data_IF_658662975159
#
_entry.id   IF_658662975159
#
_cell.length_a   1.000
_cell.length_b   1.000
_cell.length_c   1.000
_cell.angle_alpha   90.00
_cell.angle_beta   90.00
_cell.angle_gamma   90.00
#
_symmetry.space_group_name_H-M   'P 1'
#
loop_
_entity.id
_entity.type
_entity.pdbx_description
1 polymer ?
#
# COMPACT_ATOMS: atom_id res chain seq x y z
N UNK A 1 0.01 -10.21 -10.51
CA UNK A 1 1.11 -11.66 -9.90
C UNK A 1 -0.13 -12.93 -8.91
N UNK A 2 -0.82 -12.48 -8.66
CA UNK A 2 -1.63 -13.65 -7.75
C UNK A 2 -2.08 -14.70 -8.71
N UNK A 3 -2.44 -14.41 -9.37
CA UNK A 3 -2.76 -15.39 -11.07
C UNK A 3 -1.34 -16.45 -11.22
N UNK A 4 -0.48 -15.85 -10.64
CA UNK A 4 0.65 -17.04 -10.62
C UNK A 4 1.16 -17.49 -9.51
N UNK A 5 0.75 -16.87 -8.41
CA UNK A 5 0.72 -17.52 -6.98
C UNK A 5 0.12 -18.41 -6.09
N UNK A 6 0.55 -19.47 -5.59
CA UNK A 6 0.09 -20.63 -4.53
C UNK A 6 0.39 -20.49 -3.23
N UNK A 7 1.61 -19.56 -3.10
CA UNK A 7 1.89 -19.27 -1.62
C UNK A 7 0.68 -18.85 -0.61
N UNK A 8 -0.20 -18.56 -1.27
CA UNK A 8 -1.50 -18.72 0.01
C UNK A 8 -2.30 -19.49 0.12
N UNK A 9 -2.31 -21.19 -0.57
CA UNK A 9 -2.82 -22.02 -0.50
C UNK A 9 -2.09 -22.80 0.81
N UNK A 10 -3.07 -23.04 1.91
CA UNK A 10 -2.29 -24.29 2.49
C UNK A 10 -1.61 -24.90 2.35
N UNK A 11 -0.71 -25.31 3.21
CA UNK A 11 0.80 -26.22 2.88
C UNK A 11 1.58 -25.90 1.62
N UNK A 12 1.22 -24.46 0.86
CA UNK A 12 2.27 -24.18 0.02
C UNK A 12 2.79 -23.27 0.53
N UNK A 13 4.42 -23.27 0.45
CA UNK A 13 5.33 -22.07 0.85
C UNK A 13 5.64 -21.39 -0.06
N UNK A 14 6.83 -20.54 -0.34
CA UNK A 14 7.43 -19.91 -1.26
C UNK A 14 8.73 -20.97 -2.15
N UNK A 15 9.16 -21.69 -1.10
CA UNK A 15 9.73 -22.89 -2.11
C UNK A 15 9.08 -24.05 -2.75
N UNK A 16 7.81 -24.20 -2.47
CA UNK A 16 6.83 -25.46 -2.65
C UNK A 16 6.66 -24.86 -4.18
N UNK A 17 5.92 -23.43 -4.16
CA UNK A 17 5.60 -22.33 -5.19
C UNK A 17 6.51 -22.33 -6.60
N UNK A 18 8.01 -21.93 -5.94
CA UNK A 18 9.33 -21.94 -6.77
C UNK A 18 9.32 -23.74 -7.50
N UNK A 19 9.22 -24.74 -7.02
CA UNK A 19 8.99 -26.00 -7.56
C UNK A 19 7.95 -26.09 -8.60
N UNK A 20 7.08 -25.52 -8.24
CA UNK A 20 5.55 -25.93 -9.49
C UNK A 20 5.95 -24.92 -10.48
N UNK A 21 7.04 -23.61 -10.37
CA UNK A 21 6.77 -23.04 -11.51
C UNK A 21 8.35 -23.25 -12.04
N UNK A 22 9.31 -23.82 -11.71
CA UNK A 22 10.73 -24.65 -12.38
C UNK A 22 9.94 -26.28 -13.00
N UNK A 23 8.79 -26.60 -12.49
CA UNK A 23 8.00 -27.49 -13.55
C UNK A 23 7.50 -27.38 -14.73
N UNK A 24 7.66 -26.03 -15.54
CA UNK A 24 6.79 -25.47 -16.10
C UNK A 24 5.62 -25.05 -15.99
N UNK A 25 5.24 -24.96 -14.84
CA UNK A 25 3.55 -24.78 -14.55
C UNK A 25 3.66 -23.22 -14.06
N UNK A 26 3.55 -22.19 -14.03
CA UNK A 26 3.73 -20.86 -13.97
C UNK A 26 2.69 -20.28 -13.49
N UNK A 27 1.13 -20.58 -13.96
CA UNK A 27 0.12 -20.09 -13.58
C UNK A 27 -0.65 -21.28 -12.72
N UNK A 28 -2.18 -20.22 -12.39
CA UNK A 28 -3.10 -21.28 -11.78
C UNK A 28 -3.93 -22.16 -13.12
N UNK A 29 -3.97 -21.57 -14.01
CA UNK A 29 -4.93 -21.72 -15.28
C UNK A 29 -3.89 -23.35 -15.53
N UNK A 30 -2.84 -23.18 -15.82
CA UNK A 30 -1.71 -24.04 -16.39
C UNK A 30 -1.67 -25.23 -15.28
N UNK A 31 -1.54 -24.74 -13.97
CA UNK A 31 -1.98 -26.45 -13.30
C UNK A 31 -2.88 -27.01 -13.16
N UNK A 32 -4.15 -26.29 -13.35
CA UNK A 32 -5.79 -27.01 -13.29
C UNK A 32 -5.61 -28.17 -14.95
N UNK A 33 -4.58 -27.31 -16.15
CA UNK A 33 -5.20 -28.10 -17.73
C UNK A 33 -3.79 -29.62 -16.80
N UNK A 34 -2.73 -29.18 -16.34
CA UNK A 34 -1.04 -30.00 -16.34
C UNK A 34 -0.49 -30.00 -14.88
N UNK A 35 -0.95 -30.56 -13.72
CA UNK A 35 -0.47 -30.07 -12.31
C UNK A 35 1.16 -30.88 -12.42
N UNK A 36 1.97 -30.36 -12.04
CA UNK A 36 3.17 -30.37 -11.57
C UNK A 36 3.08 -32.12 -11.17
N UNK A 37 4.25 -32.90 -11.91
CA UNK A 37 4.34 -34.35 -12.10
C UNK A 37 5.10 -34.98 -10.54
N UNK A 38 5.62 -34.39 -10.11
CA UNK A 38 6.07 -34.18 -8.67
C UNK A 38 5.61 -34.43 -7.55
N UNK A 39 4.07 -34.05 -7.49
CA UNK A 39 3.03 -34.16 -6.90
C UNK A 39 1.96 -35.01 -6.87
N UNK A 40 1.70 -35.47 -6.10
CA UNK A 40 1.00 -36.65 -5.79
C UNK A 40 -0.40 -36.26 -6.18
N UNK A 41 -1.53 -37.47 -6.78
CA UNK A 41 -2.79 -36.76 -6.97
C UNK A 41 -3.77 -36.20 -6.40
N UNK A 42 -3.47 -36.72 -5.15
CA UNK A 42 -4.46 -36.67 -4.15
C UNK A 42 -3.94 -34.72 -3.46
N UNK A 43 -2.84 -34.69 -3.67
CA UNK A 43 -2.09 -33.15 -3.48
C UNK A 43 -2.68 -32.33 -4.46
N UNK A 44 -2.23 -32.79 -5.72
CA UNK A 44 -3.04 -32.06 -7.35
C UNK A 44 -4.45 -32.05 -6.72
N UNK A 45 -5.28 -32.85 -6.94
CA UNK A 45 -6.71 -31.74 -6.56
C UNK A 45 -7.05 -31.45 -5.35
N UNK A 46 -6.21 -31.64 -4.45
CA UNK A 46 -6.68 -30.51 -3.65
C UNK A 46 -6.05 -28.97 -3.66
N UNK A 47 -4.65 -28.85 -4.60
CA UNK A 47 -4.33 -27.75 -4.37
C UNK A 47 -5.54 -27.16 -5.56
N UNK A 48 -5.99 -27.52 -7.03
CA UNK A 48 -7.08 -27.57 -7.88
C UNK A 48 -8.21 -26.58 -7.40
N UNK A 49 -8.88 -27.73 -6.24
CA UNK A 49 -10.11 -27.17 -5.65
C UNK A 49 -9.97 -25.48 -4.97
N UNK A 50 -8.41 -25.34 -4.13
CA UNK A 50 -7.86 -24.29 -3.34
C UNK A 50 -7.82 -22.95 -4.87
N UNK A 51 -7.34 -23.53 -5.97
CA UNK A 51 -7.12 -22.56 -7.06
C UNK A 51 -8.38 -22.03 -7.61
N UNK A 52 -9.14 -22.75 -7.89
CA UNK A 52 -10.78 -22.74 -7.78
C UNK A 52 -11.62 -21.42 -7.39
N UNK A 53 -11.31 -21.97 -5.82
CA UNK A 53 -11.88 -20.65 -4.87
C UNK A 53 -11.13 -19.66 -4.96
N UNK A 54 -9.61 -19.89 -4.84
CA UNK A 54 -8.26 -18.29 -5.68
C UNK A 54 -9.53 -17.47 -6.62
N UNK A 55 -9.35 -18.22 -7.80
CA UNK A 55 -10.30 -17.59 -9.35
C UNK A 55 -11.41 -17.38 -8.60
N UNK A 56 -12.36 -18.00 -8.07
CA UNK A 56 -13.91 -17.15 -7.47
C UNK A 56 -13.62 -15.57 -6.23
N UNK A 57 -12.65 -15.69 -5.74
CA UNK A 57 -11.95 -14.46 -5.01
C UNK A 57 -11.57 -13.38 -5.18
N UNK A 58 -10.46 -13.81 -6.29
CA UNK A 58 -10.21 -13.01 -7.18
C UNK A 58 -11.37 -12.18 -8.17
N UNK A 59 -12.15 -12.55 -9.17
CA UNK A 59 -13.06 -12.59 -9.23
C UNK A 59 -14.33 -11.48 -8.63
N UNK A 60 -14.68 -11.94 -7.51
CA UNK A 60 -15.14 -11.44 -6.46
C UNK A 60 -14.78 -10.31 -5.37
N UNK A 61 -13.49 -9.45 -6.11
CA UNK A 61 -12.29 -8.61 -5.59
C UNK A 61 -12.34 -8.93 -3.85
N UNK A 62 -12.49 -10.45 -3.65
CA UNK A 62 -11.84 -10.57 -1.83
C UNK A 62 -10.24 -10.34 -1.91
N UNK A 63 -9.44 -8.80 -1.37
CA UNK A 63 -8.35 -8.69 -1.17
C UNK A 63 -8.06 -9.13 -0.22
N UNK A 64 -8.74 -9.34 1.20
CA UNK A 64 -8.81 -9.92 2.52
C UNK A 64 -8.19 -11.11 2.86
N UNK A 65 -9.11 -11.97 1.74
CA UNK A 65 -8.93 -13.27 1.92
C UNK A 65 -7.59 -13.65 1.27
N UNK A 66 -7.09 -13.07 0.21
CA UNK A 66 -5.49 -13.01 0.11
C UNK A 66 -4.60 -12.43 1.36
N UNK A 67 -4.75 -11.59 1.64
CA UNK A 67 -4.04 -11.13 2.76
C UNK A 67 -3.96 -11.54 3.87
N UNK A 68 -4.96 -12.53 4.34
CA UNK A 68 -5.22 -13.72 5.62
C UNK A 68 -4.50 -14.58 5.66
N UNK A 69 -4.58 -15.17 4.03
CA UNK A 69 -3.54 -16.51 4.12
C UNK A 69 -2.06 -16.52 3.26
N UNK A 70 -2.02 -15.03 3.07
CA UNK A 70 -0.18 -14.84 2.32
C UNK A 70 0.44 -14.53 3.68
N UNK A 71 1.53 -15.28 3.56
CA UNK A 71 2.68 -14.27 4.57
C UNK A 71 3.04 -13.09 4.77
N UNK A 72 3.34 -12.17 5.80
CA UNK A 72 3.46 -10.74 5.83
C UNK A 72 4.89 -10.35 4.43
N UNK A 73 5.35 -11.09 4.17
CA UNK A 73 6.43 -10.84 3.45
C UNK A 73 6.22 -10.91 1.78
N UNK A 74 4.93 -11.67 1.60
CA UNK A 74 4.26 -11.79 0.39
C UNK A 74 2.83 -11.09 0.13
N UNK A 75 2.53 -10.37 0.99
CA UNK A 75 1.43 -9.07 0.94
C UNK A 75 1.53 -8.80 -0.16
N UNK A 76 2.61 -7.94 -0.54
CA UNK A 76 3.30 -7.47 -2.02
C UNK A 76 2.40 -7.93 -3.40
N UNK A 77 2.23 -9.14 -3.13
CA UNK A 77 1.38 -10.04 -4.25
C UNK A 77 0.30 -9.43 -4.66
N UNK A 78 -0.46 -9.07 -3.70
CA UNK A 78 -2.32 -8.72 -4.06
C UNK A 78 -2.48 -7.68 -4.86
N UNK A 79 -1.29 -6.57 -5.33
CA UNK A 79 -1.19 -5.34 -5.53
C UNK A 79 -1.77 -5.18 -6.74
N UNK A 80 -1.24 -5.81 -7.90
CA UNK A 80 -1.58 -5.74 -9.44
C UNK A 80 -2.77 -5.73 -9.89
N UNK A 81 -3.01 -7.15 -8.93
CA UNK A 81 -5.01 -7.74 -9.13
C UNK A 81 -6.03 -6.76 -8.42
N UNK A 82 -5.54 -5.82 -7.20
CA UNK A 82 -6.67 -4.93 -6.73
C UNK A 82 -6.06 -3.73 -6.63
N UNK A 83 -5.65 -3.44 -8.00
CA UNK A 83 -5.19 -1.95 -7.72
C UNK A 83 -5.82 -1.11 -8.27
N UNK A 84 -7.39 -1.26 -8.55
CA UNK A 84 -8.09 -0.42 -8.79
C UNK A 84 -9.42 -0.25 -7.43
N UNK A 85 -9.20 -0.82 -6.42
CA UNK A 85 -9.62 -0.86 -5.37
C UNK A 85 -8.36 -0.61 -4.24
N UNK A 86 -7.49 -0.05 -4.24
CA UNK A 86 -6.19 0.18 -3.85
C UNK A 86 -6.18 1.80 -3.38
N UNK A 87 -6.25 2.53 -1.88
CA UNK A 87 -5.80 3.50 -1.89
C UNK A 87 -4.23 3.91 -1.55
N UNK A 88 -3.72 4.96 -1.42
CA UNK A 88 -2.27 5.86 -0.60
C UNK A 88 -2.97 6.54 0.29
N UNK A 89 -2.62 6.21 1.55
CA UNK A 89 -3.38 7.13 2.68
C UNK A 89 -1.46 7.72 3.65
N UNK A 90 -1.99 8.61 3.80
CA UNK A 90 -1.00 9.41 5.04
C UNK A 90 -1.72 10.32 5.46
N UNK A 91 -1.11 10.41 6.97
CA UNK A 91 -2.01 11.40 7.92
C UNK A 91 -0.80 12.36 8.51
N UNK A 92 -1.46 13.29 8.69
CA UNK A 92 -0.82 14.00 9.73
C UNK A 92 -1.07 14.77 10.73
N UNK A 93 -0.54 14.65 12.05
CA UNK A 93 -0.97 14.67 13.75
C UNK A 93 -0.28 15.75 14.04
N UNK A 94 -0.42 16.33 15.81
CA UNK A 94 0.13 17.04 16.84
C UNK A 94 1.05 16.41 17.26
N UNK A 95 1.34 14.96 16.96
CA UNK A 95 2.52 14.46 17.52
C UNK A 95 2.10 12.64 17.86
N UNK A 96 3.17 12.21 18.76
CA UNK A 96 3.36 10.67 18.14
C UNK A 96 2.08 9.39 18.92
N UNK A 97 1.16 9.97 19.20
CA UNK A 97 -0.09 9.37 19.98
C UNK A 97 -0.11 9.17 21.16
N UNK A 98 0.23 10.48 21.71
CA UNK A 98 0.04 11.14 23.40
C UNK A 98 -0.97 11.41 23.71
N UNK A 99 -2.10 11.14 24.85
CA UNK A 99 -3.11 11.49 25.38
C UNK A 99 -3.32 13.03 24.91
N UNK A 100 -4.29 13.05 24.02
CA UNK A 100 -4.81 14.34 23.33
C UNK A 100 -4.29 14.58 22.09
N UNK A 101 -3.24 13.95 21.41
CA UNK A 101 -2.52 14.32 20.18
C UNK A 101 -4.14 13.74 19.27
N UNK A 102 -4.10 14.65 18.37
CA UNK A 102 -5.18 14.86 17.22
C UNK A 102 -4.40 14.28 15.91
N UNK A 103 -5.48 13.98 14.84
CA UNK A 103 -5.37 13.74 13.55
C UNK A 103 -5.28 15.51 12.69
N UNK A 104 -4.43 16.20 11.95
CA UNK A 104 -4.71 17.44 11.77
C UNK A 104 -5.10 17.08 9.89
N UNK A 105 -4.86 16.09 9.50
CA UNK A 105 -4.69 16.00 8.21
C UNK A 105 -4.92 15.11 7.64
N UNK A 106 -5.29 14.46 6.79
CA UNK A 106 -5.61 12.88 6.44
C UNK A 106 -5.73 13.39 4.81
N UNK A 107 -4.72 12.76 3.94
CA UNK A 107 -4.71 12.28 2.36
C UNK A 107 -5.12 11.37 1.98
N UNK A 108 -5.78 11.13 1.14
CA UNK A 108 -6.27 10.04 0.18
C UNK A 108 -5.80 10.16 -1.23
N UNK A 109 -5.16 9.13 -2.01
CA UNK A 109 -5.00 9.26 -3.51
C UNK A 109 -5.57 7.81 -3.66
N UNK A 110 -6.56 7.64 -5.04
CA UNK A 110 -6.55 6.39 -5.48
C UNK A 110 -5.92 5.61 -6.82
N UNK A 111 -5.15 6.63 -6.70
CA UNK A 111 -5.12 6.59 -8.57
C UNK A 111 -4.71 7.68 -9.54
N UNK A 112 -6.04 8.07 -9.21
CA UNK A 112 -7.43 8.85 -9.93
C UNK A 112 -7.72 10.35 -9.40
N UNK A 113 -8.03 10.24 -7.89
CA UNK A 113 -8.22 11.55 -7.41
C UNK A 113 -7.88 11.48 -5.85
N UNK A 114 -7.29 12.82 -5.43
CA UNK A 114 -6.79 13.15 -4.54
C UNK A 114 -8.25 13.81 -3.60
N UNK A 115 -7.86 13.42 -2.06
CA UNK A 115 -8.88 13.53 -1.01
C UNK A 115 -7.98 13.75 0.07
N UNK A 116 -8.62 14.77 0.62
CA UNK A 116 -7.83 15.30 1.76
C UNK A 116 -9.01 15.93 2.82
N UNK A 117 -8.71 15.76 4.11
CA UNK A 117 -9.56 15.95 5.54
C UNK A 117 -9.17 16.64 6.23
N UNK A 118 -9.46 18.05 6.60
CA UNK A 118 -8.98 18.83 8.00
C UNK A 118 -9.74 18.78 8.70
N UNK A 119 -9.01 18.36 10.26
CA UNK A 119 -9.62 18.95 11.42
C UNK A 119 -10.82 20.18 11.65
N UNK A 120 -11.89 19.71 12.09
CA UNK A 120 -12.24 20.92 12.28
C UNK A 120 -13.23 21.44 11.34
N UNK A 121 -12.56 21.00 9.74
CA UNK A 121 -13.66 20.86 8.40
C UNK A 121 -14.33 19.56 8.46
N UNK A 122 -13.97 18.92 7.56
CA UNK A 122 -14.35 17.50 6.84
C UNK A 122 -13.58 16.29 7.03
N UNK A 123 -12.66 16.37 8.39
CA UNK A 123 -12.44 15.14 8.28
C UNK A 123 -13.43 13.49 9.15
N UNK A 124 -14.40 14.05 9.26
CA UNK A 124 -15.28 12.86 9.61
C UNK A 124 -15.73 12.17 8.34
N UNK A 125 -15.77 13.10 7.09
CA UNK A 125 -16.35 12.43 5.89
C UNK A 125 -15.01 11.23 5.39
N UNK A 126 -13.80 11.29 6.02
CA UNK A 126 -13.03 9.97 6.12
C UNK A 126 -13.45 8.42 5.77
N UNK A 127 -14.14 8.30 7.15
CA UNK A 127 -14.65 7.41 7.87
C UNK A 127 -15.82 6.55 6.47
N UNK A 128 -16.47 7.34 5.87
CA UNK A 128 -17.30 7.39 4.66
C UNK A 128 -16.69 6.70 3.56
N UNK A 129 -15.80 7.55 3.04
CA UNK A 129 -14.62 7.23 1.86
C UNK A 129 -13.84 5.82 1.89
N UNK A 130 -13.31 5.87 3.19
CA UNK A 130 -12.09 4.74 3.26
C UNK A 130 -12.59 3.44 3.36
N UNK A 131 -14.40 3.21 3.15
CA UNK A 131 -14.40 1.77 2.80
C UNK A 131 -15.26 1.58 1.60
N UNK A 132 -14.63 2.58 0.57
CA UNK A 132 -14.94 2.23 -0.68
C UNK A 132 -13.69 1.50 -1.44
N UNK A 133 -12.32 1.44 -0.28
CA UNK A 133 -11.11 0.60 -1.10
C UNK A 133 -11.21 -0.75 -0.19
N UNK A 134 -10.59 -1.81 -1.08
CA UNK A 134 -10.51 -2.66 -1.03
C UNK A 134 -8.67 -3.02 0.00
N UNK A 135 -7.79 -2.00 -0.42
CA UNK A 135 -6.46 -2.31 0.29
C UNK A 135 -6.26 -0.78 0.95
N UNK A 136 -5.07 -0.96 1.35
CA UNK A 136 -4.48 0.08 1.81
C UNK A 136 -2.56 0.15 1.29
N UNK A 137 -2.54 1.53 0.83
CA UNK A 137 -1.02 1.14 0.83
C UNK A 137 -0.68 1.98 1.70
N UNK A 138 0.39 1.83 2.86
CA UNK A 138 1.19 3.69 3.47
C UNK A 138 2.58 3.41 3.75
N UNK A 139 3.21 4.30 4.42
CA UNK A 139 4.16 4.42 4.41
C UNK A 139 4.47 3.88 6.51
N UNK A 140 4.84 2.94 6.94
CA UNK A 140 5.02 2.90 8.15
C UNK A 140 3.42 2.50 9.13
N UNK A 141 2.22 2.75 8.23
CA UNK A 141 1.10 2.77 8.63
C UNK A 141 0.35 1.86 9.76
N UNK A 142 1.31 0.91 9.05
CA UNK A 142 0.79 -0.27 10.35
C UNK A 142 0.80 -0.50 11.86
N UNK A 143 2.26 0.94 12.26
CA UNK A 143 2.08 0.88 13.38
C UNK A 143 2.12 2.34 13.89
N UNK A 144 1.35 3.11 12.97
CA UNK A 144 1.07 4.33 12.98
C UNK A 144 -0.19 4.76 13.13
N UNK A 145 -0.28 5.52 11.68
CA UNK A 145 -1.01 5.52 10.57
C UNK A 145 -2.68 4.99 11.05
N UNK A 146 -2.89 3.93 11.30
CA UNK A 146 -4.02 3.33 11.49
C UNK A 146 -4.14 3.10 12.60
N UNK A 147 -3.28 2.56 13.51
CA UNK A 147 -3.93 2.35 15.69
C UNK A 147 -4.06 3.78 15.64
N UNK A 148 -3.73 4.80 14.96
CA UNK A 148 -3.73 6.08 15.59
C UNK A 148 -5.25 6.75 14.94
N UNK A 149 -5.74 6.74 13.39
CA UNK A 149 -7.24 6.60 13.01
C UNK A 149 -8.13 5.89 13.81
N UNK A 150 -7.69 4.78 14.36
CA UNK A 150 -8.99 3.69 14.36
C UNK A 150 -8.81 4.30 15.77
N UNK A 151 -7.64 4.58 16.50
CA UNK A 151 -8.23 5.36 18.21
C UNK A 151 -8.99 6.87 17.85
N UNK A 152 -8.41 7.65 17.08
CA UNK A 152 -8.66 8.76 16.77
C UNK A 152 -10.60 8.85 16.52
N UNK A 153 -11.12 7.85 16.10
CA UNK A 153 -12.02 7.75 15.27
C UNK A 153 -13.68 6.90 15.96
N UNK A 154 -12.72 6.09 16.72
CA UNK A 154 -13.22 4.93 17.18
C UNK A 154 -13.84 3.91 16.21
N UNK A 155 -12.91 3.72 14.90
CA UNK A 155 -13.25 2.46 14.18
C UNK A 155 -12.81 1.82 13.89
N UNK A 156 -12.99 0.51 13.18
CA UNK A 156 -11.92 -0.74 12.60
C UNK A 156 -11.65 -0.47 11.22
N UNK A 157 -9.97 -0.59 10.93
CA UNK A 157 -9.37 -0.86 9.41
C UNK A 157 -9.49 -1.76 9.17
N UNK A 158 -10.56 -2.55 8.59
CA UNK A 158 -10.45 -4.07 8.33
C UNK A 158 -9.64 -4.47 6.62
N UNK A 159 -9.75 -3.13 5.93
CA UNK A 159 -8.65 -3.57 4.62
C UNK A 159 -7.59 -4.16 4.55
N UNK A 160 -7.53 -4.88 3.81
CA UNK A 160 -5.94 -5.52 3.43
C UNK A 160 -4.72 -4.04 3.23
N UNK A 161 -3.76 -4.43 3.68
CA UNK A 161 -2.59 -3.26 4.32
C UNK A 161 -0.96 -3.94 3.70
N UNK A 162 -0.91 -2.70 2.74
CA UNK A 162 0.04 -2.82 2.48
C UNK A 162 1.23 -2.00 2.66
N UNK A 163 1.81 -2.21 3.94
CA UNK A 163 3.26 -1.20 4.23
C UNK A 163 4.29 -1.12 3.98
N UNK A 164 4.44 0.27 3.06
CA UNK A 164 6.03 0.31 2.26
C UNK A 164 7.40 0.21 3.02
N UNK A 165 7.33 0.44 4.15
CA UNK A 165 8.37 0.51 5.54
C UNK A 165 8.88 -0.98 5.22
N UNK A 166 7.88 -1.84 5.25
CA UNK A 166 8.16 -3.26 5.35
C UNK A 166 8.39 -3.86 3.93
N UNK A 167 7.70 -3.51 2.98
CA UNK A 167 8.08 -4.17 1.49
C UNK A 167 9.48 -3.49 1.17
N UNK A 168 9.67 -2.21 1.12
CA UNK A 168 10.65 -1.23 0.53
C UNK A 168 12.05 -2.01 1.51
N UNK A 169 11.91 -2.47 3.10
CA UNK A 169 13.08 -2.81 3.37
C UNK A 169 13.26 -4.22 3.22
N UNK A 170 12.45 -5.10 2.57
CA UNK A 170 12.38 -6.34 1.97
C UNK A 170 13.59 -6.73 0.85
N UNK A 171 13.55 -5.05 -0.07
CA UNK A 171 14.26 -5.02 -1.01
C UNK A 171 15.62 -4.09 -0.65
N UNK A 172 16.29 -3.96 0.59
CA UNK A 172 16.94 -3.23 1.10
C UNK A 172 17.32 -2.07 1.31
N UNK A 173 16.66 -1.03 1.06
CA UNK A 173 15.71 0.12 1.44
C UNK A 173 15.37 0.39 2.81
N UNK A 174 16.04 1.49 3.31
CA UNK A 174 16.21 1.46 4.76
C UNK A 174 15.69 2.97 5.34
N UNK A 175 14.94 3.55 6.31
CA UNK A 175 14.86 4.89 6.79
C UNK A 175 13.87 5.43 6.47
N UNK A 176 13.00 6.76 6.79
CA UNK A 176 12.01 7.27 7.21
C UNK A 176 11.19 7.65 5.31
N UNK A 177 9.93 7.75 4.88
CA UNK A 177 9.80 8.01 3.44
C UNK A 177 11.04 8.65 2.40
N UNK A 178 10.88 9.56 3.08
CA UNK A 178 11.79 10.69 1.61
C UNK A 178 12.96 10.09 1.93
N UNK A 179 13.61 9.23 2.93
CA UNK A 179 14.69 8.75 2.58
C UNK A 179 15.23 7.60 1.55
N UNK A 180 13.62 6.87 1.18
CA UNK A 180 13.37 5.02 0.64
C UNK A 180 13.20 6.16 -0.73
N UNK A 181 12.46 7.65 -0.84
CA UNK A 181 12.44 7.77 -2.12
C UNK A 181 14.12 8.11 -2.65
N UNK A 182 14.62 8.97 -2.05
CA UNK A 182 15.90 9.49 -2.83
C UNK A 182 16.64 8.17 -2.97
N UNK A 183 16.33 7.31 -2.29
CA UNK A 183 16.95 5.97 -2.36
C UNK A 183 17.09 5.52 -3.40
N UNK A 184 15.78 5.64 -4.24
CA UNK A 184 15.29 5.46 -5.27
C UNK A 184 15.15 6.14 -6.82
N UNK A 185 15.87 7.54 -6.67
CA UNK A 185 16.32 8.20 -7.30
C UNK A 185 14.98 9.11 -7.56
N UNK A 186 13.66 9.21 -6.57
CA UNK A 186 12.57 10.23 -6.28
C UNK A 186 12.97 11.09 -5.52
N UNK A 187 12.00 12.43 -5.81
CA UNK A 187 12.56 13.08 -4.93
C UNK A 187 13.07 14.45 -5.81
N UNK A 188 12.35 15.47 -5.71
CA UNK A 188 12.83 17.08 -6.61
C UNK A 188 14.11 17.36 -5.62
N UNK A 189 15.07 17.76 -7.11
CA UNK A 189 16.59 18.41 -6.52
C UNK A 189 16.01 19.87 -6.48
N UNK A 190 15.24 20.06 -5.02
CA UNK A 190 15.17 21.54 -4.91
C UNK A 190 14.05 21.54 -3.22
N UNK A 191 14.44 22.98 -2.72
CA UNK A 191 14.17 23.07 -1.55
C UNK A 191 13.07 22.10 -0.42
N UNK A 192 12.50 21.17 -1.06
CA UNK A 192 11.85 19.98 -0.14
C UNK A 192 12.67 19.11 0.45
N UNK A 193 13.71 19.27 0.68
CA UNK A 193 14.49 18.16 1.22
C UNK A 193 14.02 17.85 2.67
N UNK A 194 13.59 18.61 3.79
CA UNK A 194 14.06 18.93 4.92
C UNK A 194 12.86 18.91 5.45
N UNK A 195 10.90 18.55 5.13
CA UNK A 195 9.68 18.82 5.69
C UNK A 195 9.86 17.41 6.77
N UNK A 196 10.16 17.67 8.01
CA UNK A 196 10.11 16.81 9.30
C UNK A 196 8.71 16.64 9.85
N UNK A 197 8.20 15.49 9.84
CA UNK A 197 7.31 15.44 10.89
C UNK A 197 6.72 16.86 11.78
N UNK A 198 8.36 17.20 12.39
CA UNK A 198 7.78 18.64 13.23
C UNK A 198 7.18 19.65 12.69
N UNK A 199 7.66 19.93 11.55
CA UNK A 199 7.49 20.97 10.48
C UNK A 199 5.68 21.25 10.41
N UNK A 200 5.52 19.95 9.88
CA UNK A 200 3.98 19.85 9.75
C UNK A 200 3.44 19.86 11.27
N UNK A 201 3.79 19.82 12.31
CA UNK A 201 3.37 20.77 13.39
C UNK A 201 3.12 21.99 14.04
N UNK A 202 4.45 22.16 12.93
CA UNK A 202 4.72 23.57 12.73
C UNK A 202 3.39 24.80 12.43
N UNK A 203 3.31 23.65 11.34
CA UNK A 203 2.49 24.52 9.98
C UNK A 203 1.04 24.75 10.29
N UNK A 204 0.50 23.75 11.46
CA UNK A 204 -0.38 23.01 11.52
C UNK A 204 -0.97 24.69 13.05
N UNK A 205 0.00 24.41 13.98
CA UNK A 205 0.01 25.29 14.90
C UNK A 205 0.02 26.78 14.56
N UNK A 206 0.63 27.28 13.62
CA UNK A 206 0.84 28.56 13.37
C UNK A 206 -0.92 28.98 12.88
N UNK A 207 -1.11 27.75 11.46
CA UNK A 207 -2.59 27.96 11.56
C UNK A 207 -3.66 28.19 12.18
N UNK A 208 -3.66 27.08 13.27
CA UNK A 208 -4.81 27.53 14.76
C UNK A 208 -4.09 29.21 15.10
N UNK A 209 -3.40 29.66 15.22
CA UNK A 209 -2.73 30.64 15.64
C UNK A 209 -3.24 31.82 15.10
N UNK A 210 -2.96 31.88 13.47
CA UNK A 210 -3.11 33.10 13.30
C UNK A 210 -4.20 32.82 11.73
N UNK A 211 -4.99 31.59 11.97
CA UNK A 211 -5.52 31.27 10.71
C UNK A 211 -5.05 31.60 9.27
N UNK A 212 -3.70 31.33 9.00
CA UNK A 212 -3.17 31.54 7.94
C UNK A 212 -3.54 30.32 6.92
N UNK A 213 -4.46 30.58 5.87
CA UNK A 213 -4.84 29.61 5.14
C UNK A 213 -3.65 28.92 4.12
N UNK A 214 -2.32 30.08 3.75
CA UNK A 214 -1.19 29.60 3.09
C UNK A 214 -0.36 28.87 4.22
N UNK A 215 -0.58 28.57 5.20
CA UNK A 215 0.36 27.39 6.38
C UNK A 215 -0.72 26.46 6.35
N UNK A 216 -1.92 26.25 6.41
CA UNK A 216 -2.60 25.15 5.68
C UNK A 216 -2.71 24.56 4.44
N UNK A 217 -2.87 25.31 3.31
CA UNK A 217 -2.28 24.90 2.13
C UNK A 217 -1.24 24.52 1.75
N UNK A 218 0.22 24.87 2.36
CA UNK A 218 1.31 24.18 2.73
C UNK A 218 1.37 22.91 3.42
N UNK A 219 0.74 22.58 4.34
CA UNK A 219 0.62 21.51 5.17
C UNK A 219 0.16 20.25 4.61
N UNK A 220 -1.21 20.53 3.50
CA UNK A 220 -2.27 20.10 3.11
C UNK A 220 -0.87 19.20 1.48
N UNK A 221 -0.10 20.15 0.95
CA UNK A 221 0.66 19.82 -0.17
C UNK A 221 1.29 19.02 0.19
N UNK A 222 1.97 19.03 1.39
CA UNK A 222 3.27 17.77 2.07
C UNK A 222 2.55 17.00 1.80
N UNK A 223 1.37 16.43 3.01
CA UNK A 223 0.93 15.35 3.22
C UNK A 223 0.47 15.06 1.77
N UNK A 224 -0.45 15.68 0.91
CA UNK A 224 -0.92 15.09 -0.64
C UNK A 224 0.84 14.21 -1.24
N UNK A 225 1.51 15.32 -1.25
CA UNK A 225 2.84 14.72 -1.76
C UNK A 225 3.11 13.27 -1.63
N UNK A 226 2.80 12.72 -0.18
CA UNK A 226 3.27 11.73 0.33
C UNK A 226 2.65 10.88 -0.06
N UNK A 227 1.02 10.74 -0.35
CA UNK A 227 0.19 9.73 -0.60
C UNK A 227 0.94 9.73 -2.61
N UNK A 228 0.83 10.86 -3.09
CA UNK A 228 1.50 10.82 -4.38
C UNK A 228 2.86 9.63 -5.07
N UNK A 229 3.29 10.02 -4.07
CA UNK A 229 4.93 9.50 -3.73
C UNK A 229 5.03 7.71 -3.70
N UNK A 230 3.79 7.54 -2.89
CA UNK A 230 3.18 6.08 -2.01
C UNK A 230 2.93 5.19 -3.43
N UNK A 231 2.49 6.01 -4.17
CA UNK A 231 1.80 5.12 -5.86
C UNK A 231 3.33 4.61 -6.56
N UNK A 232 3.87 5.53 -6.59
CA UNK A 232 5.36 5.18 -6.97
C UNK A 232 6.60 4.43 -6.42
N UNK A 233 6.37 4.51 -5.37
CA UNK A 233 7.37 3.42 -4.61
C UNK A 233 6.36 2.40 -4.92
N UNK A 234 5.00 1.97 -4.54
CA UNK A 234 4.50 0.68 -4.69
C UNK A 234 4.56 0.46 -6.03
N UNK A 235 4.68 0.86 -7.12
CA UNK A 235 4.99 -0.11 -8.22
C UNK A 235 6.37 0.05 -8.31
N UNK A 236 7.34 0.65 -8.28
CA UNK A 236 8.48 0.09 -8.31
C UNK A 236 8.71 -0.55 -7.23
N UNK A 237 8.60 -0.92 -5.90
CA UNK A 237 8.61 -2.38 -5.31
C UNK A 237 7.78 -3.36 -5.89
N UNK A 238 6.95 -3.43 -6.37
CA UNK A 238 6.27 -4.28 -7.06
C UNK A 238 6.97 -4.80 -8.25
N UNK A 239 7.41 -3.87 -9.36
CA UNK A 239 8.37 -4.26 -10.38
C UNK A 239 9.45 -4.81 -10.02
N UNK A 240 10.32 -4.55 -8.74
CA UNK A 240 11.63 -4.81 -8.51
C UNK A 240 11.46 -6.61 -7.63
N UNK A 241 9.93 -6.55 -7.55
CA UNK A 241 9.99 -7.83 -6.23
C UNK A 241 9.84 -9.24 -7.98
N UNK A 242 9.11 -8.50 -8.97
CA UNK A 242 8.49 -9.46 -10.22
C UNK A 242 9.69 -9.63 -10.93
N UNK A 243 10.81 -9.19 -10.68
CA UNK A 243 11.92 -9.11 -11.48
C UNK A 243 12.99 -10.27 -10.44
N UNK A 244 12.88 -10.15 -9.67
CA UNK A 244 13.26 -11.32 -8.84
C UNK A 244 12.95 -12.81 -8.86
N UNK A 245 11.67 -12.99 -9.68
CA UNK A 245 11.03 -14.20 -9.64
C UNK A 245 11.35 -14.95 -10.90
N UNK A 246 11.18 -16.31 -10.91
CA UNK A 246 10.93 -17.10 -12.34
C UNK A 246 10.27 -17.38 -12.96
N UNK A 247 9.77 -16.25 -13.38
CA UNK A 247 8.91 -16.24 -14.46
C UNK A 247 9.01 -15.07 -15.47
N UNK A 248 8.60 -14.73 -16.43
CA UNK A 248 8.40 -13.61 -17.08
C UNK A 248 7.54 -12.70 -17.31
N UNK A 249 6.86 -11.83 -16.36
CA UNK A 249 5.72 -11.48 -16.08
C UNK A 249 5.56 -9.74 -16.58
N UNK A 250 4.67 -9.08 -17.15
CA UNK A 250 5.36 -7.97 -17.37
C UNK A 250 5.15 -6.69 -15.95
N UNK A 251 5.72 -5.74 -15.83
CA UNK A 251 6.20 -4.85 -14.78
C UNK A 251 4.92 -3.57 -15.30
N UNK A 252 4.34 -3.21 -14.42
CA UNK A 252 3.53 -2.16 -14.33
C UNK A 252 3.98 -0.90 -14.68
N UNK A 253 3.52 0.20 -15.71
CA UNK A 253 3.92 1.55 -15.84
C UNK A 253 3.67 2.06 -14.95
N UNK A 254 4.45 3.43 -14.38
CA UNK A 254 4.90 4.10 -13.25
C UNK A 254 3.47 5.17 -14.38
N UNK A 255 2.67 5.45 -13.46
CA UNK A 255 1.85 6.86 -14.23
C UNK A 255 2.50 7.87 -14.08
N UNK A 256 2.35 9.03 -14.79
CA UNK A 256 2.43 10.41 -14.38
C UNK A 256 1.75 10.81 -12.93
N UNK A 257 2.48 11.50 -12.24
CA UNK A 257 1.93 11.83 -11.22
C UNK A 257 0.83 13.07 -11.32
N UNK A 258 -0.30 12.82 -10.77
CA UNK A 258 -1.09 14.36 -10.81
C UNK A 258 -0.41 15.52 -9.98
N UNK A 259 -0.96 16.62 -10.68
CA UNK A 259 -0.61 17.93 -10.15
C UNK A 259 -1.06 17.92 -8.99
N UNK A 260 -0.16 17.99 -7.81
CA UNK A 260 -0.71 18.42 -6.47
C UNK A 260 -1.42 19.83 -6.08
N UNK A 261 -2.79 20.26 -6.15
CA UNK A 261 -3.84 21.19 -6.11
C UNK A 261 -3.28 22.19 -5.15
N UNK A 262 -2.28 22.19 -4.03
CA UNK A 262 -1.37 23.23 -3.16
C UNK A 262 -0.42 23.35 -3.67
N UNK A 263 0.01 24.45 -3.74
CA UNK A 263 1.85 25.08 -4.13
C UNK A 263 2.57 25.62 -2.35
N UNK A 264 3.97 25.31 -2.37
CA UNK A 264 4.61 25.10 -1.20
C UNK A 264 5.04 26.79 -1.56
N UNK A 265 4.59 27.55 -0.68
CA UNK A 265 5.28 28.60 -0.09
C UNK A 265 6.44 28.78 -0.17
#
# INVERSE_FOLDING_TARGET
>A
MLQHSFSHIPTVGVSTEEKIWNSGVGSMDEFLESPPSFLSIKKSEKLAEHIQLSKEKISAKDARYFYDHLSSKEHWRIFKEFQDSTVYLDIETTGLGSPGDIITTIALYDGKNIKYYINGKNINDFKKDIKKYGVIVSYNGKTFDIPFIENYFGIRISHAHLDLRYILYSLGYSGGLKSCERQLGIGRTGSLADVDGFFAVLLWNDYKKTRSEKSLETLLSYNIEDVLNLEYLMIEAYNKKIKEMPLDLDILDIPLAPENPFEID
#
